data_IF_412834011379
#
_entry.id   IF_412834011379
#
_cell.length_a   1.000
_cell.length_b   1.000
_cell.length_c   1.000
_cell.angle_alpha   90.00
_cell.angle_beta   90.00
_cell.angle_gamma   90.00
#
_symmetry.space_group_name_H-M   'P 1'
#
loop_
_entity.id
_entity.type
_entity.pdbx_description
1 polymer ?
#
# COMPACT_ATOMS: atom_id res chain seq x y z
N UNK A 1 -77.86 20.11 -20.72
CA UNK A 1 -76.95 20.98 -20.76
C UNK A 1 -76.88 21.34 -19.51
N UNK A 2 -75.98 21.38 -18.57
CA UNK A 2 -74.72 22.17 -18.03
C UNK A 2 -73.67 21.29 -17.36
N UNK A 3 -72.28 22.20 -17.52
CA UNK A 3 -71.35 21.80 -17.00
C UNK A 3 -70.69 22.57 -15.71
N UNK A 4 -70.18 20.98 -14.95
CA UNK A 4 -68.82 21.65 -14.12
C UNK A 4 -68.13 20.95 -13.75
N UNK A 5 -67.20 20.89 -14.50
CA UNK A 5 -65.62 20.43 -14.56
C UNK A 5 -65.07 20.98 -13.37
N UNK A 6 -65.09 20.24 -12.10
CA UNK A 6 -63.56 20.51 -11.23
C UNK A 6 -62.37 20.83 -11.48
N UNK A 7 -61.61 21.20 -11.88
CA UNK A 7 -60.24 20.55 -12.11
C UNK A 7 -59.79 21.36 -10.77
N UNK A 8 -59.50 20.14 -9.71
CA UNK A 8 -59.02 20.24 -8.50
C UNK A 8 -57.06 20.33 -9.42
N UNK A 9 -56.57 21.41 -9.25
CA UNK A 9 -55.14 21.67 -9.32
C UNK A 9 -54.19 20.89 -7.81
N UNK A 10 -53.80 19.54 -8.44
CA UNK A 10 -53.01 18.94 -8.16
C UNK A 10 -51.66 19.47 -8.32
N UNK A 11 -50.75 20.48 -7.93
CA UNK A 11 -49.68 21.10 -7.59
C UNK A 11 -48.81 20.24 -7.01
N UNK A 12 -47.92 19.02 -7.91
CA UNK A 12 -47.38 18.17 -7.66
C UNK A 12 -45.90 19.00 -7.14
N UNK A 13 -45.77 18.69 -5.89
CA UNK A 13 -44.73 19.33 -5.62
C UNK A 13 -43.86 17.77 -5.76
N UNK A 14 -42.79 18.13 -6.62
CA UNK A 14 -42.08 17.49 -7.03
C UNK A 14 -40.57 16.94 -5.52
N UNK A 15 -41.18 16.09 -5.23
CA UNK A 15 -39.76 15.86 -3.40
C UNK A 15 -38.55 16.86 -3.89
N UNK A 16 -38.08 17.32 -3.47
CA UNK A 16 -36.93 17.76 -3.68
C UNK A 16 -35.88 16.83 -3.46
N UNK A 17 -35.35 15.86 -4.48
CA UNK A 17 -34.13 15.03 -4.01
C UNK A 17 -33.14 15.50 -3.06
N UNK A 18 -32.93 15.56 -1.34
CA UNK A 18 -32.48 15.46 -0.72
C UNK A 18 -31.17 14.34 -0.88
N UNK A 19 -29.84 14.89 -1.64
CA UNK A 19 -28.91 14.23 -2.01
C UNK A 19 -28.31 13.30 -0.34
N UNK A 20 -28.67 12.33 -0.04
CA UNK A 20 -27.94 11.63 1.15
C UNK A 20 -26.67 11.17 0.44
N UNK A 21 -25.53 11.58 1.28
CA UNK A 21 -24.23 10.71 1.00
C UNK A 21 -24.29 9.77 1.33
N UNK A 22 -24.56 8.35 0.35
CA UNK A 22 -24.40 6.76 1.16
C UNK A 22 -22.90 6.80 1.87
N UNK A 23 -23.08 5.81 2.55
CA UNK A 23 -21.70 5.23 3.06
C UNK A 23 -20.61 4.95 1.83
N UNK A 24 -21.61 4.24 1.16
CA UNK A 24 -20.76 4.02 -0.41
C UNK A 24 -19.98 4.51 -1.16
N UNK A 25 -20.91 6.02 -1.09
CA UNK A 25 -20.61 7.26 -2.24
C UNK A 25 -19.35 8.06 -0.89
N UNK A 26 -19.05 7.82 0.16
CA UNK A 26 -17.94 8.04 1.34
C UNK A 26 -16.50 7.04 0.79
N UNK A 27 -16.86 6.04 0.60
CA UNK A 27 -15.80 5.11 0.27
C UNK A 27 -15.13 5.78 -0.61
N UNK A 28 -16.01 5.75 -1.91
CA UNK A 28 -15.63 5.79 -3.15
C UNK A 28 -14.92 7.01 -2.93
N UNK A 29 -15.70 8.60 -2.88
CA UNK A 29 -14.89 9.52 -2.56
C UNK A 29 -13.76 9.63 -1.70
N UNK A 30 -13.22 9.19 -0.79
CA UNK A 30 -12.18 8.37 -0.18
C UNK A 30 -11.02 7.96 -0.92
N UNK A 31 -11.30 7.10 -2.06
CA UNK A 31 -10.36 6.28 -2.71
C UNK A 31 -10.45 7.04 -3.90
N UNK A 32 -11.38 8.08 -4.60
CA UNK A 32 -10.88 8.74 -5.79
C UNK A 32 -9.99 9.31 -4.97
N UNK A 33 -9.69 10.20 -4.14
CA UNK A 33 -8.68 11.65 -3.02
C UNK A 33 -7.61 10.88 -2.72
N UNK A 34 -7.80 9.63 -3.24
CA UNK A 34 -5.71 8.70 -2.76
C UNK A 34 -5.14 8.54 -3.94
N UNK A 35 -6.53 8.03 -5.38
CA UNK A 35 -6.02 7.40 -6.02
C UNK A 35 -5.77 8.75 -6.95
N UNK A 36 -6.36 9.54 -7.83
CA UNK A 36 -6.14 10.87 -8.83
C UNK A 36 -5.78 12.06 -8.56
N UNK A 37 -5.56 12.46 -7.14
CA UNK A 37 -5.00 13.55 -6.49
C UNK A 37 -3.66 14.17 -7.13
N UNK A 38 -2.73 13.53 -7.45
CA UNK A 38 -1.29 13.63 -7.98
C UNK A 38 -1.14 13.91 -9.59
N UNK A 39 -1.95 13.34 -10.18
CA UNK A 39 -2.27 13.77 -11.76
C UNK A 39 -3.11 14.81 -11.51
N UNK A 40 -3.85 15.56 -10.98
CA UNK A 40 -4.16 16.56 -10.77
C UNK A 40 -3.64 17.89 -10.54
N UNK A 41 -2.99 17.24 -9.11
CA UNK A 41 -2.06 18.29 -9.05
C UNK A 41 -0.85 18.17 -10.19
N UNK A 42 -0.35 17.29 -10.44
CA UNK A 42 0.22 17.72 -11.96
C UNK A 42 0.18 18.34 -13.03
N UNK A 43 -1.37 18.53 -13.30
CA UNK A 43 -2.05 19.65 -14.26
C UNK A 43 -2.39 21.03 -13.58
N UNK A 44 -1.54 21.29 -12.49
CA UNK A 44 -1.52 22.68 -11.91
C UNK A 44 -2.16 23.26 -10.24
N UNK A 45 -3.42 21.84 -10.07
CA UNK A 45 -3.99 22.04 -8.75
C UNK A 45 -2.90 22.05 -7.20
N UNK A 46 -3.35 22.80 -6.37
CA UNK A 46 -2.87 22.71 -5.34
C UNK A 46 -2.59 21.30 -4.38
N UNK A 47 -1.39 21.60 -3.95
CA UNK A 47 -0.70 20.33 -3.48
C UNK A 47 -1.03 19.82 -2.38
N UNK A 48 -1.90 20.62 -1.61
CA UNK A 48 -2.85 20.01 -0.83
C UNK A 48 -3.96 19.35 -1.02
N UNK A 49 -4.17 19.38 -1.76
CA UNK A 49 -5.41 18.30 -2.33
C UNK A 49 -4.89 16.14 -1.87
N UNK A 50 -3.37 16.42 -1.63
CA UNK A 50 -2.81 14.92 -1.90
C UNK A 50 -3.39 14.96 -0.72
N UNK A 51 -3.52 15.54 0.74
CA UNK A 51 -4.02 15.16 1.58
C UNK A 51 -5.65 15.23 2.15
N UNK A 52 -6.63 15.42 1.25
CA UNK A 52 -7.60 15.06 1.84
C UNK A 52 -8.08 14.04 1.92
N UNK A 53 -7.70 12.82 1.79
CA UNK A 53 -7.56 11.68 2.21
C UNK A 53 -7.50 11.15 3.60
N UNK A 54 -6.43 12.28 4.07
CA UNK A 54 -6.05 11.95 5.96
C UNK A 54 -7.32 12.19 6.56
N UNK A 55 -8.49 13.32 5.93
CA UNK A 55 -9.47 13.53 6.36
C UNK A 55 -11.00 12.81 6.23
N UNK A 56 -11.16 11.84 5.09
CA UNK A 56 -11.79 11.64 4.36
C UNK A 56 -12.30 10.21 4.73
N UNK A 57 -10.85 9.39 4.93
CA UNK A 57 -10.81 8.07 5.43
C UNK A 57 -11.77 8.20 6.87
N UNK A 58 -11.34 8.76 8.06
CA UNK A 58 -11.85 9.14 8.98
C UNK A 58 -13.11 8.97 9.45
N UNK A 59 -13.53 10.20 8.38
CA UNK A 59 -14.53 10.59 8.12
C UNK A 59 -15.76 10.02 7.43
N UNK A 60 -15.57 8.57 6.30
CA UNK A 60 -15.98 7.90 6.40
C UNK A 60 -16.03 6.49 7.25
N UNK A 61 -15.04 6.47 7.86
CA UNK A 61 -14.99 4.98 9.16
C UNK A 61 -16.23 5.86 9.89
N UNK A 62 -16.03 6.94 10.70
CA UNK A 62 -17.20 7.57 11.51
C UNK A 62 -18.77 7.56 11.06
N UNK A 63 -19.17 7.37 10.17
CA UNK A 63 -19.95 7.66 9.18
C UNK A 63 -20.44 6.16 9.20
N UNK A 64 -20.31 5.54 8.86
CA UNK A 64 -20.02 3.91 8.09
C UNK A 64 -20.46 3.03 10.00
N UNK A 65 -19.58 2.80 11.20
CA UNK A 65 -19.84 2.41 12.18
C UNK A 65 -20.81 3.70 12.98
N UNK A 66 -21.40 4.92 12.61
CA UNK A 66 -22.55 5.15 13.27
C UNK A 66 -23.73 4.91 12.85
N UNK A 67 -23.74 4.82 11.24
CA UNK A 67 -25.02 4.59 10.39
C UNK A 67 -24.96 2.35 10.39
N UNK A 68 -23.99 1.95 11.01
CA UNK A 68 -23.95 0.52 10.93
C UNK A 68 -24.89 -0.33 11.23
N UNK A 69 -25.89 -0.62 10.83
CA UNK A 69 -27.13 -2.12 11.86
C UNK A 69 -26.16 -3.49 11.56
N UNK A 70 -25.46 -3.82 11.54
CA UNK A 70 -25.05 -5.07 11.41
C UNK A 70 -25.11 -5.79 12.83
N UNK A 71 -25.75 -6.81 12.74
CA UNK A 71 -26.23 -7.88 13.79
C UNK A 71 -25.16 -8.80 14.55
N UNK A 72 -24.20 -9.21 13.04
CA UNK A 72 -23.43 -10.06 13.16
C UNK A 72 -22.11 -9.79 14.13
N UNK A 73 -22.01 -10.63 15.32
CA UNK A 73 -21.24 -10.95 16.03
C UNK A 73 -19.32 -10.90 15.90
N UNK A 74 -19.61 -11.54 14.93
CA UNK A 74 -17.96 -11.68 14.36
C UNK A 74 -17.70 -10.66 13.88
N UNK A 75 -18.31 -10.21 13.29
CA UNK A 75 -18.05 -8.67 11.74
C UNK A 75 -17.64 -7.85 13.03
N UNK A 76 -18.39 -7.37 14.43
CA UNK A 76 -18.64 -6.56 15.48
C UNK A 76 -17.18 -6.96 16.35
N UNK A 77 -16.92 -8.18 16.30
CA UNK A 77 -15.51 -8.44 17.56
C UNK A 77 -14.63 -7.99 16.57
N UNK A 78 -14.04 -8.62 14.59
CA UNK A 78 -13.34 -7.88 14.49
C UNK A 78 -13.39 -6.62 14.71
N UNK A 79 -14.02 -5.98 13.85
CA UNK A 79 -14.36 -4.58 14.04
C UNK A 79 -13.54 -3.65 15.01
N UNK A 80 -14.25 -4.18 16.48
CA UNK A 80 -13.76 -3.67 17.79
C UNK A 80 -11.97 -4.52 18.03
N UNK A 81 -11.88 -5.59 17.64
CA UNK A 81 -10.20 -5.79 17.52
C UNK A 81 -9.30 -4.72 16.95
N UNK A 82 -9.85 -4.41 15.78
CA UNK A 82 -8.77 -3.95 14.87
C UNK A 82 -9.14 -2.29 15.20
N UNK A 83 -10.10 -1.39 15.48
CA UNK A 83 -10.27 -0.38 16.50
C UNK A 83 -9.14 -0.25 17.47
N UNK A 84 -9.37 -1.24 18.55
CA UNK A 84 -8.18 -1.54 19.68
C UNK A 84 -6.74 -1.39 19.15
N UNK A 85 -6.80 -2.31 18.17
CA UNK A 85 -5.09 -2.32 18.05
C UNK A 85 -4.90 -0.85 17.17
N UNK A 86 -5.34 -0.18 16.54
CA UNK A 86 -5.19 1.38 15.78
C UNK A 86 -5.25 2.10 17.38
N UNK A 87 -5.69 1.87 18.51
CA UNK A 87 -5.71 3.02 19.37
C UNK A 87 -5.00 2.31 20.35
N UNK A 88 -4.36 0.99 20.12
CA UNK A 88 -2.77 0.49 21.11
C UNK A 88 -1.86 1.26 20.15
N UNK A 89 -1.74 1.53 19.22
CA UNK A 89 -0.84 1.80 18.16
C UNK A 89 -0.76 3.40 18.18
N UNK A 90 -1.89 3.68 18.06
CA UNK A 90 -1.99 5.53 18.72
C UNK A 90 -1.21 5.82 20.28
N UNK A 91 -1.69 5.45 20.64
CA UNK A 91 -0.90 4.74 22.11
C UNK A 91 0.78 5.19 22.03
N UNK A 92 1.21 4.04 21.45
CA UNK A 92 2.41 4.19 21.31
C UNK A 92 3.02 5.25 20.43
N UNK A 93 2.87 5.95 19.31
CA UNK A 93 2.99 7.45 18.79
C UNK A 93 2.97 7.58 19.36
N UNK A 94 1.96 8.67 20.24
CA UNK A 94 1.99 9.57 21.06
C UNK A 94 2.71 9.75 22.25
N UNK A 95 3.34 8.51 22.69
CA UNK A 95 4.23 8.05 24.01
C UNK A 95 5.39 8.61 23.51
N UNK A 96 5.87 8.07 21.97
CA UNK A 96 7.03 8.79 21.47
C UNK A 96 7.26 9.69 21.09
N UNK A 97 6.07 10.93 20.61
CA UNK A 97 6.07 11.97 20.61
C UNK A 97 6.30 12.51 21.33
N UNK A 98 5.49 12.68 22.47
CA UNK A 98 6.46 13.29 23.80
C UNK A 98 7.22 12.95 24.75
N UNK A 99 7.95 11.67 24.64
CA UNK A 99 9.14 11.68 24.65
C UNK A 99 10.49 11.82 23.91
N UNK A 100 10.25 12.34 22.74
CA UNK A 100 10.66 13.05 21.68
C UNK A 100 10.54 14.50 21.14
N UNK A 101 9.74 15.00 22.21
CA UNK A 101 9.29 16.52 21.83
C UNK A 101 8.98 16.72 20.24
N UNK A 102 7.74 15.46 19.55
CA UNK A 102 7.75 15.56 18.12
C UNK A 102 5.73 16.31 18.24
N UNK A 103 6.07 17.06 16.89
CA UNK A 103 4.83 17.87 16.90
C UNK A 103 3.46 17.05 17.03
N UNK A 104 2.07 17.75 16.85
CA UNK A 104 1.17 17.08 17.04
C UNK A 104 0.93 16.73 15.72
N UNK A 105 1.36 17.71 14.35
CA UNK A 105 1.15 17.32 13.02
C UNK A 105 1.80 15.82 13.18
N UNK A 106 3.00 15.50 13.29
CA UNK A 106 3.90 14.10 13.08
C UNK A 106 2.88 13.14 13.79
N UNK A 107 2.52 13.08 14.85
CA UNK A 107 1.51 12.35 15.34
C UNK A 107 0.59 11.75 14.33
N UNK A 108 -0.31 13.24 14.16
CA UNK A 108 -1.43 12.41 13.07
C UNK A 108 -1.05 12.44 11.54
N UNK A 109 0.13 12.55 11.29
CA UNK A 109 0.46 11.78 9.93
C UNK A 109 1.07 10.58 9.72
N UNK A 110 1.92 10.70 11.19
CA UNK A 110 2.53 9.19 11.21
C UNK A 110 1.25 8.40 11.45
N UNK A 111 0.35 8.43 12.36
CA UNK A 111 -1.11 7.38 12.11
C UNK A 111 -1.28 7.32 11.09
N UNK A 112 -1.91 8.03 10.41
CA UNK A 112 -2.86 8.27 9.34
C UNK A 112 -2.45 7.54 8.08
N UNK A 113 -0.96 7.96 8.26
CA UNK A 113 0.09 7.18 6.90
C UNK A 113 0.09 5.43 7.00
N UNK A 114 0.12 5.02 8.82
CA UNK A 114 0.45 3.55 8.88
C UNK A 114 -1.42 3.30 9.04
N UNK A 115 -1.94 3.63 9.65
CA UNK A 115 -3.41 3.08 10.06
C UNK A 115 -4.37 3.54 8.89
N UNK A 116 -4.11 4.62 8.14
CA UNK A 116 -5.21 4.50 6.80
C UNK A 116 -5.56 3.14 6.42
N UNK A 117 -4.84 2.34 5.81
CA UNK A 117 -5.44 1.16 5.16
C UNK A 117 -6.06 0.22 6.14
N UNK A 118 -6.18 0.12 7.44
CA UNK A 118 -6.89 -0.59 8.43
C UNK A 118 -8.04 0.39 8.51
N UNK A 119 -8.37 2.05 8.52
CA UNK A 119 -9.36 2.54 8.46
C UNK A 119 -10.17 2.22 7.62
N UNK A 120 -9.34 2.26 6.52
CA UNK A 120 -10.58 2.43 5.12
C UNK A 120 -11.07 0.52 4.94
N UNK A 121 -10.01 -0.31 5.78
CA UNK A 121 -10.79 -2.27 5.52
C UNK A 121 -11.82 -1.63 6.95
N UNK A 122 -11.67 -1.40 7.63
CA UNK A 122 -13.05 -1.05 8.36
C UNK A 122 -14.28 -0.46 7.93
N UNK A 123 -13.61 0.82 7.58
CA UNK A 123 -15.16 1.22 7.11
C UNK A 123 -15.58 0.36 6.00
N UNK A 124 -15.08 -0.24 5.33
CA UNK A 124 -15.61 -1.16 4.74
C UNK A 124 -16.14 -2.76 4.62
N UNK A 125 -15.71 -2.86 5.72
CA UNK A 125 -16.06 -4.42 6.50
C UNK A 125 -16.80 -3.63 7.36
N UNK A 126 -17.38 -2.83 7.99
CA UNK A 126 -18.34 -2.74 8.85
C UNK A 126 -19.80 -2.88 8.27
N UNK A 127 -20.07 -2.09 7.15
CA UNK A 127 -21.32 -1.98 5.93
C UNK A 127 -21.32 -3.11 5.97
N UNK A 128 -22.67 -3.64 5.77
CA UNK A 128 -23.70 -4.49 4.85
C UNK A 128 -23.40 -4.49 3.96
N UNK A 129 -22.68 -4.45 3.20
CA UNK A 129 -23.38 -4.50 1.32
C UNK A 129 -23.70 -5.69 0.70
N UNK A 130 -25.14 -4.77 0.28
CA UNK A 130 -25.88 -5.25 -0.80
C UNK A 130 -24.89 -5.88 -2.15
N UNK A 131 -25.49 -7.03 -3.03
CA UNK A 131 -24.98 -7.47 -4.10
C UNK A 131 -24.94 -6.00 -5.53
N UNK A 132 -25.18 -4.90 -4.88
CA UNK A 132 -25.43 -4.29 -5.93
C UNK A 132 -24.51 -2.91 -5.71
N UNK A 133 -24.49 -2.47 -4.38
CA UNK A 133 -23.56 -1.68 -3.74
C UNK A 133 -21.68 -2.17 -3.95
N UNK A 134 -21.65 -3.64 -3.54
CA UNK A 134 -20.50 -4.54 -4.22
C UNK A 134 -20.12 -4.28 -5.08
N UNK A 135 -21.11 -4.64 -6.08
CA UNK A 135 -20.62 -4.47 -7.48
C UNK A 135 -20.40 -3.55 -7.94
N UNK A 136 -20.71 -2.45 -7.46
CA UNK A 136 -20.17 -0.88 -8.07
C UNK A 136 -19.36 -0.18 -7.12
N UNK A 137 -18.31 -0.78 -5.82
CA UNK A 137 -17.30 -0.72 -5.33
C UNK A 137 -16.67 -1.55 -6.63
N UNK A 138 -16.51 -2.37 -6.15
CA UNK A 138 -15.97 -3.53 -7.46
C UNK A 138 -15.57 -2.63 -8.33
N UNK A 139 -16.36 -2.27 -9.26
CA UNK A 139 -16.86 -1.62 -11.06
C UNK A 139 -15.76 -0.07 -10.20
N UNK A 140 -16.01 0.66 -9.59
CA UNK A 140 -14.87 1.56 -9.28
C UNK A 140 -13.15 1.17 -9.18
N UNK A 141 -13.29 0.40 -8.46
CA UNK A 141 -11.88 -0.03 -8.11
C UNK A 141 -11.19 -0.30 -9.54
N UNK A 142 -11.79 -1.80 -10.17
CA UNK A 142 -11.18 -2.01 -11.66
C UNK A 142 -10.95 -0.73 -13.17
N UNK A 143 -12.15 -0.05 -12.80
CA UNK A 143 -11.92 1.29 -13.42
C UNK A 143 -11.10 2.14 -13.13
N UNK A 144 -10.87 2.23 -12.36
CA UNK A 144 -9.49 3.25 -11.88
C UNK A 144 -8.31 2.36 -11.80
N UNK A 145 -8.27 1.06 -11.66
CA UNK A 145 -6.89 0.38 -11.94
C UNK A 145 -6.81 0.70 -13.52
N UNK A 146 -7.88 0.32 -14.17
CA UNK A 146 -7.44 0.22 -15.46
C UNK A 146 -7.18 1.53 -15.96
N UNK A 147 -7.32 2.21 -15.78
CA UNK A 147 -7.39 4.36 -15.67
C UNK A 147 -5.78 4.57 -15.70
N UNK A 148 -5.65 3.71 -14.25
CA UNK A 148 -3.88 3.64 -14.27
C UNK A 148 -3.07 3.12 -14.88
N UNK A 149 -3.39 1.44 -15.26
CA UNK A 149 -2.82 1.06 -16.48
C UNK A 149 -2.73 1.89 -17.94
N UNK A 150 -3.70 2.08 -18.07
CA UNK A 150 -4.23 2.90 -19.39
C UNK A 150 -3.57 4.43 -19.50
N UNK A 151 -3.40 4.85 -18.02
CA UNK A 151 -2.62 6.20 -18.39
C UNK A 151 -1.09 6.00 -18.54
N UNK A 152 -0.43 5.27 -17.71
CA UNK A 152 1.11 4.69 -17.61
C UNK A 152 1.29 4.05 -19.26
N UNK A 153 0.25 3.04 -19.99
CA UNK A 153 0.99 2.74 -21.18
C UNK A 153 1.08 3.87 -21.97
N UNK A 154 0.32 4.95 -22.05
CA UNK A 154 0.21 6.10 -22.90
C UNK A 154 1.18 7.26 -22.87
N UNK A 155 1.56 7.36 -21.06
CA UNK A 155 2.63 8.30 -20.75
C UNK A 155 4.18 7.60 -21.49
N UNK A 156 4.53 6.54 -21.70
CA UNK A 156 5.86 6.38 -22.44
C UNK A 156 6.05 6.51 -23.69
N UNK A 157 5.25 6.42 -24.41
CA UNK A 157 5.02 7.42 -25.96
C UNK A 157 4.61 8.90 -26.02
N UNK A 158 4.10 9.25 -25.13
CA UNK A 158 4.26 11.08 -24.63
C UNK A 158 5.30 11.12 -24.43
N UNK A 159 6.07 10.39 -23.25
CA UNK A 159 7.87 11.11 -22.84
C UNK A 159 8.73 10.82 -23.92
N UNK A 160 8.53 9.60 -24.41
CA UNK A 160 9.46 9.98 -25.54
C UNK A 160 9.35 10.45 -26.93
N UNK A 161 7.92 11.15 -27.24
CA UNK A 161 8.07 12.57 -27.73
C UNK A 161 8.51 13.63 -27.45
N UNK A 162 8.88 13.66 -26.28
CA UNK A 162 9.11 14.70 -24.91
C UNK A 162 7.65 15.98 -24.97
N UNK A 163 6.45 15.15 -25.30
CA UNK A 163 5.05 15.71 -25.05
C UNK A 163 4.84 16.23 -23.23
N UNK A 164 5.09 15.33 -22.42
CA UNK A 164 4.97 15.45 -21.16
C UNK A 164 6.28 15.80 -20.00
N UNK A 165 6.28 16.35 -19.35
CA UNK A 165 7.18 16.33 -18.19
C UNK A 165 8.02 15.15 -17.36
N UNK A 166 9.46 15.17 -17.88
CA UNK A 166 9.97 13.93 -16.82
C UNK A 166 10.20 14.38 -15.20
N UNK A 167 10.28 15.70 -15.42
CA UNK A 167 10.48 16.62 -13.90
C UNK A 167 12.45 16.09 -13.83
N UNK A 168 12.19 15.62 -12.16
CA UNK A 168 13.78 15.44 -12.37
C UNK A 168 13.98 13.52 -12.35
N UNK A 169 13.19 12.98 -12.98
CA UNK A 169 12.93 11.19 -13.17
C UNK A 169 13.58 11.24 -14.41
N UNK A 170 14.34 9.59 -14.44
CA UNK A 170 14.01 9.08 -15.69
C UNK A 170 12.73 8.70 -16.62
N UNK A 171 12.99 8.98 -18.22
CA UNK A 171 12.17 8.60 -18.40
C UNK A 171 11.42 7.24 -18.29
N UNK A 172 12.15 6.48 -18.09
CA UNK A 172 11.03 5.03 -17.01
C UNK A 172 10.86 5.53 -16.20
N UNK A 173 11.61 5.98 -14.98
CA UNK A 173 10.58 6.42 -13.70
C UNK A 173 9.26 7.24 -13.79
N UNK A 174 9.29 7.80 -14.81
CA UNK A 174 8.19 8.68 -15.30
C UNK A 174 7.05 8.24 -15.74
N UNK A 175 6.88 6.94 -16.00
CA UNK A 175 5.80 5.85 -16.09
C UNK A 175 5.20 5.96 -15.34
N UNK A 176 4.25 6.44 -14.37
CA UNK A 176 3.77 6.51 -12.89
C UNK A 176 2.13 6.18 -13.18
N UNK A 177 1.10 6.35 -14.40
CA UNK A 177 -0.48 6.04 -14.85
C UNK A 177 -0.77 7.24 -13.13
N UNK A 178 -1.25 7.36 -12.95
CA UNK A 178 -2.13 8.25 -12.38
C UNK A 178 -1.52 9.08 -10.89
N UNK A 179 -0.36 8.30 -10.82
CA UNK A 179 0.50 8.62 -9.66
C UNK A 179 1.34 9.56 -10.32
N UNK A 180 1.17 10.19 -11.34
CA UNK A 180 2.72 10.93 -11.81
C UNK A 180 3.02 12.19 -11.24
N UNK A 181 4.25 12.44 -11.27
CA UNK A 181 5.56 12.97 -10.58
C UNK A 181 5.16 12.72 -9.39
N UNK A 182 5.37 11.57 -9.26
CA UNK A 182 5.71 11.64 -7.49
C UNK A 182 7.15 10.33 -7.21
N UNK A 183 7.53 10.76 -5.85
CA UNK A 183 8.59 9.84 -6.42
C UNK A 183 8.56 8.54 -6.64
N UNK A 184 8.02 7.90 -5.92
CA UNK A 184 7.41 5.98 -5.95
C UNK A 184 6.10 5.77 -7.07
N UNK A 185 6.10 6.63 -7.81
CA UNK A 185 4.71 7.02 -8.82
C UNK A 185 4.69 5.96 -9.51
N UNK A 186 5.71 5.03 -9.99
CA UNK A 186 6.15 3.98 -10.86
C UNK A 186 5.68 2.84 -10.41
N UNK A 187 6.23 2.48 -9.24
CA UNK A 187 6.10 1.91 -8.38
C UNK A 187 4.92 0.73 -7.96
N UNK A 188 4.29 2.45 -7.45
CA UNK A 188 3.00 2.30 -6.55
C UNK A 188 1.80 1.88 -7.78
N UNK A 189 1.70 2.66 -8.91
CA UNK A 189 1.32 2.35 -10.07
C UNK A 189 1.20 0.90 -11.04
N UNK A 190 2.69 0.36 -11.42
CA UNK A 190 2.92 -0.85 -11.33
C UNK A 190 2.23 -2.05 -10.62
N UNK A 191 2.66 -1.60 -8.73
CA UNK A 191 2.09 -2.82 -7.77
C UNK A 191 -0.05 -2.72 -7.83
N UNK A 192 -0.24 -1.60 -8.31
CA UNK A 192 -2.06 -1.68 -8.18
C UNK A 192 -1.89 -2.44 -9.42
N UNK A 193 -1.53 -1.94 -10.90
CA UNK A 193 -1.94 -2.60 -11.87
C UNK A 193 -1.66 -4.17 -11.72
N UNK A 194 -0.40 -4.79 -11.45
CA UNK A 194 -0.37 -6.18 -11.18
C UNK A 194 -1.64 -7.01 -9.83
N UNK A 195 -1.84 -6.11 -8.70
CA UNK A 195 -2.23 -6.89 -7.73
C UNK A 195 -3.67 -6.54 -8.30
N UNK A 196 -4.32 -5.87 -8.71
CA UNK A 196 -5.80 -5.57 -9.75
C UNK A 196 -5.58 -6.52 -11.04
N UNK A 197 -4.85 -6.63 -11.55
CA UNK A 197 -4.63 -8.14 -12.93
C UNK A 197 -4.76 -9.13 -12.10
N UNK A 198 -4.27 -9.38 -11.22
CA UNK A 198 -3.96 -10.96 -10.83
C UNK A 198 -5.77 -11.24 -9.55
N UNK A 199 -6.17 -9.90 -8.92
CA UNK A 199 -7.19 -9.96 -8.86
C UNK A 199 -8.15 -10.13 -9.77
N UNK A 200 -8.49 -9.75 -11.16
CA UNK A 200 -9.21 -9.81 -11.93
C UNK A 200 -9.36 -11.31 -12.87
N UNK A 201 -8.01 -11.74 -12.90
CA UNK A 201 -7.36 -13.03 -13.27
C UNK A 201 -8.53 -14.06 -12.27
N UNK A 202 -8.10 -13.66 -11.81
CA UNK A 202 -8.77 -15.27 -10.68
C UNK A 202 -10.30 -15.06 -10.21
N UNK A 203 -10.88 -13.52 -10.35
CA UNK A 203 -12.45 -13.58 -10.05
C UNK A 203 -13.08 -12.99 -10.84
N UNK A 204 -12.76 -12.81 -11.95
CA UNK A 204 -13.50 -12.42 -13.04
C UNK A 204 -13.95 -13.55 -14.15
N UNK A 205 -14.42 -14.70 -13.21
CA UNK A 205 -15.07 -15.82 -13.78
C UNK A 205 -16.15 -15.58 -15.14
N UNK A 206 -16.88 -14.70 -15.18
CA UNK A 206 -17.46 -14.56 -15.64
C UNK A 206 -17.55 -14.32 -16.84
N UNK A 207 -15.75 -13.61 -17.29
CA UNK A 207 -15.02 -12.99 -18.81
C UNK A 207 -13.83 -13.99 -18.92
N UNK A 208 -14.15 -14.00 -20.17
CA UNK A 208 -13.29 -14.91 -21.05
C UNK A 208 -11.76 -15.18 -20.04
N UNK A 209 -10.88 -15.91 -20.53
CA UNK A 209 -9.21 -16.04 -19.73
C UNK A 209 -8.76 -15.53 -20.67
N UNK A 210 -8.74 -15.38 -21.86
CA UNK A 210 -8.19 -14.29 -22.24
C UNK A 210 -8.31 -12.94 -22.32
N UNK A 211 -9.22 -12.55 -22.20
CA UNK A 211 -9.33 -11.16 -21.77
C UNK A 211 -8.66 -10.90 -20.77
N UNK A 212 -8.66 -11.77 -19.35
CA UNK A 212 -8.58 -11.68 -18.04
C UNK A 212 -6.86 -12.06 -18.05
N UNK A 213 -6.12 -12.99 -19.23
CA UNK A 213 -4.65 -12.73 -19.24
C UNK A 213 -4.13 -11.64 -19.86
N UNK A 214 -4.81 -10.87 -20.79
CA UNK A 214 -4.19 -9.72 -21.29
C UNK A 214 -4.26 -8.65 -20.71
N UNK A 215 -5.28 -8.78 -19.58
CA UNK A 215 -4.96 -7.80 -18.77
C UNK A 215 -3.47 -7.56 -17.65
N UNK A 216 -3.49 -9.05 -17.09
CA UNK A 216 -2.56 -8.88 -16.72
C UNK A 216 -1.20 -8.93 -16.99
N UNK A 217 -0.92 -9.66 -18.25
CA UNK A 217 -0.18 -9.18 -19.52
C UNK A 217 0.44 -7.73 -19.80
N UNK A 218 -0.76 -7.02 -19.81
CA UNK A 218 -0.41 -5.34 -19.94
C UNK A 218 0.00 -4.94 -18.61
N UNK A 219 -0.16 -5.32 -17.24
CA UNK A 219 0.04 -4.94 -16.12
C UNK A 219 1.86 -5.86 -15.96
N UNK A 220 2.25 -6.54 -16.42
CA UNK A 220 3.56 -7.41 -16.42
C UNK A 220 4.15 -6.06 -17.58
N UNK A 221 3.41 -5.63 -19.31
CA UNK A 221 4.24 -4.99 -19.89
C UNK A 221 4.29 -3.36 -19.77
N UNK A 222 3.47 -2.87 -18.21
CA UNK A 222 3.76 -1.73 -17.72
C UNK A 222 4.79 -1.82 -17.00
N UNK A 223 4.86 -3.10 -16.53
CA UNK A 223 6.21 -3.13 -15.14
C UNK A 223 7.92 -3.08 -16.26
N UNK A 224 7.72 -3.34 -17.50
CA UNK A 224 9.15 -3.36 -18.17
C UNK A 224 9.25 -1.98 -18.68
N UNK A 225 8.19 -1.03 -19.02
CA UNK A 225 8.46 0.09 -19.77
C UNK A 225 8.47 1.23 -18.54
N UNK A 226 8.16 0.97 -17.08
CA UNK A 226 8.55 1.74 -16.23
C UNK A 226 9.62 1.53 -14.96
N UNK A 227 10.45 0.54 -15.75
CA UNK A 227 11.73 -0.48 -14.87
C UNK A 227 11.47 -0.92 -13.56
N UNK A 228 10.12 -1.47 -13.11
CA UNK A 228 9.26 -1.24 -12.09
C UNK A 228 10.14 -2.78 -11.53
N UNK A 229 11.48 -3.26 -12.19
CA UNK A 229 11.58 -4.81 -11.77
C UNK A 229 11.21 -5.33 -10.46
N UNK A 230 11.58 -4.51 -9.61
CA UNK A 230 11.38 -4.91 -8.19
C UNK A 230 10.43 -5.05 -7.48
N UNK A 231 9.34 -4.72 -8.39
CA UNK A 231 7.65 -5.27 -7.97
C UNK A 231 7.61 -6.34 -7.50
N UNK A 232 8.15 -7.18 -8.92
CA UNK A 232 8.09 -8.79 -9.66
C UNK A 232 8.80 -9.16 -8.81
N UNK A 233 10.09 -8.82 -8.11
CA UNK A 233 10.65 -9.69 -6.89
C UNK A 233 9.57 -9.25 -6.23
N UNK A 234 9.26 -8.29 -5.28
CA UNK A 234 8.34 -8.82 -3.86
C UNK A 234 6.98 -9.79 -4.05
N UNK A 235 6.42 -9.41 -5.33
CA UNK A 235 5.24 -10.41 -6.01
C UNK A 235 5.91 -11.96 -5.25
N UNK A 236 7.09 -12.26 -6.38
CA UNK A 236 7.92 -13.48 -6.28
C UNK A 236 8.20 -13.95 -4.71
N UNK A 237 8.62 -13.06 -4.10
CA UNK A 237 8.86 -13.22 -3.03
C UNK A 237 7.80 -13.73 -1.63
N UNK A 238 6.57 -12.47 -1.81
CA UNK A 238 5.86 -12.89 -1.32
C UNK A 238 4.90 -13.90 -1.48
N UNK A 239 4.59 -14.51 -2.87
CA UNK A 239 4.56 -15.76 -2.76
C UNK A 239 5.15 -17.04 -2.45
N UNK A 240 6.37 -17.09 -2.31
CA UNK A 240 6.97 -17.79 -1.73
C UNK A 240 6.73 -18.03 -0.04
N UNK A 241 6.83 -16.55 0.77
CA UNK A 241 5.96 -16.47 2.15
C UNK A 241 4.96 -17.42 2.04
N UNK A 242 4.32 -16.90 1.39
CA UNK A 242 2.58 -17.55 1.29
C UNK A 242 2.54 -19.06 1.57
N UNK A 243 3.19 -19.69 0.35
CA UNK A 243 4.00 -20.94 0.12
C UNK A 243 4.10 -21.55 1.74
N UNK A 244 5.65 -21.20 2.17
CA UNK A 244 6.18 -21.51 3.35
C UNK A 244 4.88 -21.31 4.24
N UNK A 245 3.93 -20.58 4.73
CA UNK A 245 3.16 -20.33 5.85
C UNK A 245 2.15 -21.25 5.33
N UNK A 246 1.61 -21.95 4.20
CA UNK A 246 1.06 -22.33 4.08
C UNK A 246 1.19 -24.04 4.68
N UNK A 247 2.46 -24.61 4.73
CA UNK A 247 2.81 -25.92 4.64
C UNK A 247 2.47 -25.67 6.04
N UNK A 248 1.74 -26.53 6.33
CA UNK A 248 1.60 -27.04 7.80
C UNK A 248 2.49 -28.42 8.10
N UNK A 249 3.20 -29.36 7.33
CA UNK A 249 4.09 -29.70 7.64
C UNK A 249 5.58 -29.35 7.62
N UNK A 250 6.15 -28.99 9.33
CA UNK A 250 7.20 -28.40 9.49
C UNK A 250 8.53 -29.13 8.71
N UNK A 251 8.19 -30.55 8.76
CA UNK A 251 9.58 -31.28 8.29
C UNK A 251 9.46 -31.09 6.47
N UNK A 252 8.64 -31.15 5.98
CA UNK A 252 8.66 -31.04 4.50
C UNK A 252 9.38 -29.41 3.95
N UNK A 253 8.81 -28.54 4.86
CA UNK A 253 9.08 -27.03 4.61
C UNK A 253 10.46 -27.00 5.34
N UNK A 254 11.21 -27.43 6.00
CA UNK A 254 12.55 -27.56 6.17
C UNK A 254 13.52 -28.57 5.25
N UNK A 255 13.20 -29.61 4.71
CA UNK A 255 13.42 -30.31 3.46
C UNK A 255 13.79 -29.63 2.24
N UNK A 256 12.70 -28.51 2.02
CA UNK A 256 12.53 -28.08 0.59
C UNK A 256 13.36 -26.45 1.01
N UNK A 257 13.74 -26.22 1.94
CA UNK A 257 15.06 -25.22 2.29
C UNK A 257 15.68 -26.13 2.28
N UNK A 258 16.35 -26.84 2.56
CA UNK A 258 17.55 -27.76 2.74
C UNK A 258 17.63 -27.92 1.16
N UNK A 259 16.71 -28.47 0.34
CA UNK A 259 17.21 -28.89 -1.07
C UNK A 259 17.33 -27.27 -1.91
N UNK A 260 16.95 -26.61 -1.40
CA UNK A 260 16.89 -25.03 -2.36
C UNK A 260 18.44 -24.67 -1.98
N UNK A 261 18.60 -24.59 -0.23
CA UNK A 261 19.99 -24.53 -0.24
C UNK A 261 21.19 -25.02 -0.46
N UNK A 262 21.00 -26.79 -0.99
CA UNK A 262 21.94 -27.35 -1.83
C UNK A 262 22.22 -26.73 -3.13
N UNK A 263 20.59 -26.46 -3.76
CA UNK A 263 20.64 -26.18 -5.40
C UNK A 263 21.54 -24.86 -5.03
N UNK A 264 21.06 -23.82 -4.29
CA UNK A 264 22.02 -22.71 -4.49
C UNK A 264 23.29 -22.44 -4.11
N UNK A 265 23.99 -23.70 -3.19
CA UNK A 265 25.02 -24.23 -2.99
C UNK A 265 25.72 -24.79 -4.45
N UNK A 266 25.13 -26.00 -4.78
CA UNK A 266 25.74 -26.35 -5.72
C UNK A 266 25.73 -25.58 -7.33
N UNK A 267 24.36 -24.75 -7.61
CA UNK A 267 24.91 -23.92 -8.48
C UNK A 267 25.81 -22.90 -8.43
N UNK A 268 25.67 -21.84 -6.76
CA UNK A 268 27.37 -21.46 -7.02
C UNK A 268 28.40 -21.75 -6.94
N UNK A 269 28.66 -23.39 -6.81
CA UNK A 269 29.76 -24.10 -7.16
C UNK A 269 30.26 -24.23 -8.04
N UNK A 270 28.80 -24.56 -9.18
CA UNK A 270 28.89 -25.03 -10.95
C UNK A 270 29.36 -23.47 -11.41
N UNK A 271 29.05 -22.43 -10.54
CA UNK A 271 29.32 -21.14 -11.74
C UNK A 271 30.79 -20.90 -11.22
N UNK A 272 31.55 -21.48 -10.57
CA UNK A 272 33.00 -20.69 -9.65
C UNK A 272 33.82 -21.92 -10.26
N UNK A 273 33.49 -23.56 -10.90
CA UNK A 273 34.08 -24.17 -11.01
C UNK A 273 34.15 -24.65 -12.34
N UNK A 274 32.85 -24.48 -13.34
CA UNK A 274 32.46 -24.74 -14.42
C UNK A 274 32.79 -23.40 -15.30
N UNK A 275 33.38 -24.11 -16.14
CA UNK A 275 33.68 -22.98 -17.85
C UNK A 275 31.95 -23.06 -18.85
N UNK A 276 31.36 -22.84 -18.24
CA UNK A 276 30.12 -22.93 -18.85
C UNK A 276 29.22 -21.06 -18.95
N UNK A 277 29.20 -21.25 -20.93
CA UNK A 277 28.90 -19.59 -21.43
C UNK A 277 27.55 -19.06 -20.17
N UNK A 278 26.81 -20.18 -20.62
CA UNK A 278 25.66 -19.42 -19.99
C UNK A 278 25.50 -19.44 -18.51
N UNK A 279 26.67 -19.41 -17.59
CA UNK A 279 26.68 -18.87 -16.65
C UNK A 279 27.77 -17.81 -16.40
N UNK A 280 28.17 -17.16 -17.16
CA UNK A 280 29.13 -16.59 -17.51
C UNK A 280 29.21 -14.70 -16.85
N UNK A 281 27.10 -14.54 -16.74
CA UNK A 281 26.08 -13.42 -16.85
C UNK A 281 26.28 -13.26 -15.17
N UNK A 282 26.15 -14.96 -14.81
CA UNK A 282 26.04 -14.60 -13.18
C UNK A 282 27.11 -14.73 -12.46
N UNK A 283 28.07 -15.56 -12.71
CA UNK A 283 29.51 -15.34 -12.67
C UNK A 283 30.26 -13.92 -12.13
N UNK A 284 30.14 -13.45 -13.06
CA UNK A 284 30.12 -11.72 -13.23
C UNK A 284 29.28 -10.84 -12.28
N UNK A 285 28.12 -11.13 -12.20
CA UNK A 285 27.25 -10.35 -11.02
C UNK A 285 27.70 -10.80 -9.86
N UNK A 286 27.78 -12.24 -9.19
CA UNK A 286 28.21 -12.82 -7.78
C UNK A 286 30.04 -12.23 -7.33
N UNK A 287 30.66 -11.86 -8.69
CA UNK A 287 32.41 -11.56 -8.78
C UNK A 287 32.09 -10.56 -7.76
N UNK A 288 31.52 -9.48 -8.13
CA UNK A 288 31.57 -8.33 -7.63
C UNK A 288 30.81 -8.03 -6.46
N UNK A 289 31.63 -8.63 -5.64
CA UNK A 289 31.73 -8.93 -4.04
C UNK A 289 32.19 -7.30 -3.26
N UNK A 290 32.10 -6.12 -3.92
CA UNK A 290 32.62 -4.68 -3.68
C UNK A 290 31.45 -3.84 -3.68
N UNK A 291 30.36 -4.58 -4.62
CA UNK A 291 28.86 -3.89 -4.48
C UNK A 291 28.32 -4.69 -3.73
N UNK A 292 28.31 -6.38 -3.99
CA UNK A 292 26.64 -6.74 -3.18
C UNK A 292 27.21 -7.70 -2.28
N UNK A 293 28.59 -8.04 -1.48
CA UNK A 293 29.50 -8.55 -0.47
C UNK A 293 28.45 -8.15 0.87
N UNK A 294 29.12 -9.13 2.02
CA UNK A 294 28.75 -8.40 3.39
C UNK A 294 29.05 -6.99 3.78
N UNK A 295 30.16 -6.27 3.01
CA UNK A 295 30.79 -4.74 3.62
C UNK A 295 30.66 -4.68 2.04
N UNK A 296 29.76 -4.63 0.85
CA UNK A 296 29.91 -4.22 -0.22
C UNK A 296 29.17 -2.70 -0.50
N UNK A 297 28.95 -1.62 -1.31
CA UNK A 297 28.62 -0.61 -1.32
C UNK A 297 27.34 -0.70 -1.27
N UNK A 298 26.33 -1.73 -1.85
CA UNK A 298 25.39 -1.79 -1.84
C UNK A 298 24.30 -2.15 -0.34
N UNK A 299 25.16 -3.04 0.12
CA UNK A 299 24.60 -3.58 1.47
C UNK A 299 25.20 -2.40 2.58
N UNK A 300 26.04 -2.06 2.55
CA UNK A 300 26.45 -0.63 3.39
C UNK A 300 25.64 0.81 3.32
N UNK A 301 25.43 0.76 1.80
CA UNK A 301 24.49 1.99 1.33
C UNK A 301 22.80 2.08 2.35
N UNK A 302 22.42 0.66 1.59
CA UNK A 302 20.79 0.10 2.37
C UNK A 302 20.74 0.33 3.92
N UNK A 303 22.08 -0.55 4.56
CA UNK A 303 22.26 -0.31 5.78
C UNK A 303 22.40 1.06 6.73
N UNK A 304 22.87 1.70 5.83
CA UNK A 304 23.32 3.35 6.22
C UNK A 304 22.55 4.02 7.33
N UNK A 305 21.54 4.00 7.57
CA UNK A 305 20.15 4.89 8.13
C UNK A 305 20.14 4.13 9.28
N UNK A 306 20.51 2.62 9.61
CA UNK A 306 20.93 1.76 11.14
C UNK A 306 21.40 2.50 11.99
N UNK A 307 23.11 2.29 11.71
CA UNK A 307 24.04 3.40 12.77
C UNK A 307 23.42 4.55 12.69
N UNK A 308 23.18 5.32 11.77
CA UNK A 308 23.05 6.76 11.87
C UNK A 308 21.91 6.88 12.71
N UNK A 309 20.32 6.23 12.86
CA UNK A 309 19.43 6.43 13.97
C UNK A 309 19.98 5.80 15.58
N UNK A 310 20.81 4.80 15.53
CA UNK A 310 21.06 4.37 16.91
C UNK A 310 21.84 5.04 17.21
N UNK A 311 22.96 5.92 16.40
CA UNK A 311 23.97 6.93 17.33
C UNK A 311 23.01 7.49 18.15
N UNK A 312 21.81 8.16 17.75
CA UNK A 312 20.83 9.01 18.31
C UNK A 312 19.70 8.79 19.16
N UNK A 313 20.24 7.00 19.73
CA UNK A 313 19.46 6.44 20.65
C UNK A 313 20.75 6.69 22.45
N UNK A 314 19.95 8.18 22.86
CA UNK A 314 20.75 8.15 23.99
C UNK A 314 20.46 7.46 25.34
N UNK A 315 18.91 6.87 25.29
CA UNK A 315 18.47 6.29 26.19
C UNK A 315 17.99 4.74 26.01
N UNK A 316 17.54 3.78 26.69
CA UNK A 316 17.11 2.36 26.87
C UNK A 316 15.56 2.93 26.31
N UNK A 317 15.00 3.88 27.13
CA UNK A 317 13.22 4.76 26.34
C UNK A 317 13.87 4.57 24.42
N UNK A 318 14.80 5.19 24.05
CA UNK A 318 14.64 5.10 22.81
C UNK A 318 14.83 3.75 21.94
N UNK A 319 14.85 3.06 22.17
CA UNK A 319 14.80 1.23 21.82
C UNK A 319 13.31 1.12 21.95
N UNK A 320 13.31 1.22 22.95
CA UNK A 320 11.70 0.82 23.10
C UNK A 320 10.55 2.21 22.24
N UNK A 321 10.45 3.16 22.22
CA UNK A 321 9.88 4.08 21.84
C UNK A 321 10.32 5.17 20.53
N UNK A 322 11.93 4.90 20.01
CA UNK A 322 12.85 5.27 19.03
C UNK A 322 12.55 6.67 19.06
N UNK A 323 13.12 8.01 18.33
CA UNK A 323 13.15 9.05 18.06
C UNK A 323 12.15 10.08 17.89
N UNK A 324 10.90 9.26 17.56
CA UNK A 324 9.57 10.10 17.18
C UNK A 324 8.98 10.34 16.25
N UNK A 325 7.92 10.17 15.84
CA UNK A 325 7.04 10.07 14.84
C UNK A 325 7.67 11.02 13.61
N UNK A 326 7.82 10.25 12.54
CA UNK A 326 8.45 11.70 11.49
C UNK A 326 9.75 12.28 11.44
N UNK A 327 10.63 11.04 12.24
CA UNK A 327 12.16 12.19 12.51
C UNK A 327 13.08 11.08 12.12
N UNK A 328 12.94 10.04 11.43
CA UNK A 328 13.48 8.75 10.77
C UNK A 328 13.99 9.13 9.01
N UNK A 329 13.44 7.57 8.86
CA UNK A 329 13.69 7.08 7.53
C UNK A 329 12.71 6.98 6.89
N UNK A 330 11.16 6.62 7.67
CA UNK A 330 9.99 5.90 7.02
C UNK A 330 9.74 6.96 5.94
N UNK A 331 8.57 7.69 5.09
CA UNK A 331 8.12 8.32 4.09
C UNK A 331 7.32 9.40 4.49
N UNK A 332 7.61 9.51 5.84
CA UNK A 332 6.95 10.90 6.91
C UNK A 332 8.32 11.66 7.05
N UNK A 333 9.62 11.04 7.75
CA UNK A 333 11.06 11.73 7.74
C UNK A 333 11.54 11.49 6.71
N UNK A 334 11.56 10.88 5.85
CA UNK A 334 12.57 10.55 4.60
C UNK A 334 12.53 11.53 3.35
N UNK A 335 10.81 11.74 3.41
CA UNK A 335 10.45 12.99 2.12
C UNK A 335 9.73 13.40 2.38
N UNK A 336 8.65 13.31 3.10
CA UNK A 336 7.07 13.71 3.26
C UNK A 336 7.23 15.38 4.21
N UNK A 337 7.92 15.55 5.06
CA UNK A 337 8.20 16.53 5.32
C UNK A 337 9.21 17.62 4.71
N UNK A 338 9.77 16.82 4.12
CA UNK A 338 11.05 17.80 2.87
C UNK A 338 10.22 18.36 1.46
N UNK A 339 9.17 17.62 1.46
CA UNK A 339 8.40 17.59 0.10
C UNK A 339 7.57 19.13 0.38
N UNK A 340 7.02 18.84 1.85
CA UNK A 340 6.03 19.33 1.90
C UNK A 340 5.91 20.44 3.35
N UNK A 341 7.20 20.84 3.37
CA UNK A 341 7.46 21.96 4.23
C UNK A 341 6.92 22.95 4.89
N UNK A 342 6.97 23.88 3.38
CA UNK A 342 5.90 24.98 3.70
C UNK A 342 4.04 24.65 3.69
N UNK A 343 3.52 23.34 3.63
CA UNK A 343 2.37 23.25 4.24
C UNK A 343 2.65 23.08 5.83
N UNK A 344 3.47 22.11 6.35
CA UNK A 344 3.61 21.39 7.26
C UNK A 344 4.36 22.00 8.35
N UNK A 345 5.03 22.72 7.90
CA UNK A 345 6.17 23.50 9.26
C UNK A 345 5.54 24.43 10.02
N UNK A 346 4.44 25.30 9.32
CA UNK A 346 3.81 26.23 9.86
C UNK A 346 2.60 25.65 10.94
N UNK A 347 2.11 24.13 10.66
CA UNK A 347 1.23 23.75 11.19
C UNK A 347 2.12 23.08 12.92
N UNK A 348 3.37 23.31 13.04
CA UNK A 348 3.92 22.80 13.87
C UNK A 348 4.71 21.23 13.81
N UNK A 349 4.86 21.17 12.19
CA UNK A 349 5.84 19.88 11.77
C UNK A 349 7.21 19.75 12.63
N UNK A 350 7.80 18.81 12.71
CA UNK A 350 9.08 18.91 13.54
C UNK A 350 9.66 17.51 12.80
N UNK A 351 11.17 17.93 12.35
CA UNK A 351 12.16 17.22 11.57
C UNK A 351 13.42 16.55 12.98
N UNK A 352 14.03 15.69 12.76
CA UNK A 352 15.35 15.33 13.37
C UNK A 352 16.78 15.36 12.55
N UNK A 353 18.19 15.75 12.60
CA UNK A 353 19.34 15.96 12.39
C UNK A 353 18.67 14.45 11.33
N UNK A 354 19.07 12.92 11.89
CA UNK A 354 19.70 11.69 11.36
C UNK A 354 18.47 12.05 9.99
N UNK A 355 17.21 12.15 9.55
CA UNK A 355 16.58 12.26 8.23
C UNK A 355 17.61 13.03 7.24
N UNK A 356 18.51 14.21 8.00
CA UNK A 356 19.22 15.04 7.02
C UNK A 356 20.60 14.21 6.84
N UNK A 357 21.22 13.74 7.86
CA UNK A 357 22.33 12.93 7.28
C UNK A 357 22.35 11.87 6.20
N UNK A 358 20.91 11.07 6.82
CA UNK A 358 20.80 9.76 6.00
C UNK A 358 20.79 10.51 4.44
N UNK A 359 19.63 11.88 4.14
CA UNK A 359 19.82 12.33 2.82
C UNK A 359 21.29 12.68 2.54
N UNK A 360 22.24 13.01 3.11
CA UNK A 360 23.49 13.39 2.90
C UNK A 360 24.51 11.91 2.35
N UNK A 361 24.13 11.29 3.15
CA UNK A 361 24.35 9.85 2.65
C UNK A 361 24.00 9.55 1.46
N UNK A 362 22.89 9.42 0.52
CA UNK A 362 22.13 9.37 -0.24
C UNK A 362 22.65 9.78 -1.09
N UNK A 363 22.83 11.48 -1.23
CA UNK A 363 23.40 12.32 -2.19
C UNK A 363 25.02 11.98 -2.32
N UNK A 364 25.68 11.61 -1.41
CA UNK A 364 27.04 10.89 -1.46
C UNK A 364 26.98 9.46 -2.18
N UNK A 365 25.85 8.95 -2.39
CA UNK A 365 26.13 7.04 -3.43
C UNK A 365 25.86 7.43 -4.31
N UNK A 366 26.23 7.27 -5.47
CA UNK A 366 25.57 6.67 -7.00
C UNK A 366 25.02 5.92 -7.18
N UNK A 367 25.38 4.78 -6.10
CA UNK A 367 24.19 3.40 -5.97
C UNK A 367 22.76 4.38 -5.61
N UNK A 368 23.03 4.81 -4.56
CA UNK A 368 21.46 5.02 -3.94
C UNK A 368 20.79 6.12 -4.82
N UNK A 369 21.34 6.73 -5.97
CA UNK A 369 20.88 7.98 -6.88
C UNK A 369 20.15 7.29 -8.21
N UNK A 370 20.74 5.85 -8.48
CA UNK A 370 20.30 5.19 -9.59
C UNK A 370 19.27 4.00 -9.21
N UNK A 371 19.70 3.47 -7.80
CA UNK A 371 18.68 2.44 -7.65
C UNK A 371 18.00 2.51 -6.60
N UNK A 372 16.58 2.82 -6.52
CA UNK A 372 15.62 2.90 -5.24
C UNK A 372 15.61 1.96 -4.45
N UNK A 373 16.27 0.67 -4.93
CA UNK A 373 16.41 -0.60 -4.10
C UNK A 373 17.38 -0.39 -3.18
N UNK A 374 18.54 -0.02 -2.98
CA UNK A 374 19.92 0.17 -2.18
C UNK A 374 19.65 1.53 -1.53
N UNK A 375 18.50 2.19 -1.35
CA UNK A 375 17.92 3.52 -0.59
C UNK A 375 17.94 2.79 1.05
N UNK A 376 18.74 3.29 1.72
CA UNK A 376 18.25 3.73 3.10
C UNK A 376 17.14 3.86 3.65
N UNK A 377 16.10 3.84 2.92
CA UNK A 377 14.63 4.66 3.06
C UNK A 377 13.79 4.00 2.67
N UNK A 378 13.40 2.60 4.22
CA UNK A 378 12.22 1.64 4.04
C UNK A 378 11.51 1.83 5.22
N UNK A 379 10.24 0.92 4.80
CA UNK A 379 9.01 1.40 5.81
C UNK A 379 9.33 0.64 7.10
N UNK A 380 9.80 -0.50 7.10
CA UNK A 380 10.15 -1.20 8.44
C UNK A 380 11.02 -1.04 9.48
N UNK A 381 12.67 0.07 9.02
CA UNK A 381 13.03 0.80 9.71
C UNK A 381 13.06 2.18 10.00
N UNK A 382 11.75 2.69 9.29
CA UNK A 382 10.90 4.06 10.10
C UNK A 382 10.35 3.68 10.75
N UNK A 383 9.25 2.65 10.98
CA UNK A 383 8.56 2.38 11.87
C UNK A 383 9.47 1.87 13.56
N UNK A 384 10.19 1.18 13.04
CA UNK A 384 11.57 0.89 14.13
C UNK A 384 12.09 2.48 14.67
N UNK A 385 12.33 3.18 13.70
CA UNK A 385 13.25 4.40 13.79
C UNK A 385 12.56 5.28 14.85
N UNK A 386 11.30 5.60 14.24
CA UNK A 386 10.50 6.50 14.79
C UNK A 386 9.81 5.74 16.27
N UNK A 387 9.67 5.05 16.33
CA UNK A 387 8.39 4.08 17.33
C UNK A 387 9.50 2.90 18.11
N UNK A 388 10.39 2.67 18.12
CA UNK A 388 11.29 1.79 18.83
C UNK A 388 10.42 0.15 18.45
N UNK A 389 10.65 -0.19 19.05
CA UNK A 389 10.47 -1.83 19.01
C UNK A 389 9.11 -2.18 19.59
N UNK A 390 8.39 -1.21 20.33
CA UNK A 390 6.92 -1.60 20.53
C UNK A 390 5.99 -0.51 20.03
N UNK A 391 6.65 0.24 18.88
CA UNK A 391 5.69 0.55 17.88
C UNK A 391 5.76 -0.55 16.90
N UNK A 392 6.80 -1.43 16.76
CA UNK A 392 7.08 -2.31 15.45
C UNK A 392 6.16 -3.69 16.15
N UNK A 393 6.27 -3.81 17.51
CA UNK A 393 5.25 -4.58 17.84
C UNK A 393 3.80 -4.83 17.78
N UNK A 394 3.42 -3.30 18.21
CA UNK A 394 2.21 -2.86 17.81
C UNK A 394 1.43 -2.50 16.67
N UNK A 395 2.71 -2.64 15.31
CA UNK A 395 1.89 -2.59 14.15
C UNK A 395 1.74 -3.77 13.52
N UNK A 396 2.82 -4.49 13.87
CA UNK A 396 2.86 -6.10 13.65
C UNK A 396 1.79 -6.88 14.17
N UNK A 397 1.48 -6.01 15.27
CA UNK A 397 -0.26 -6.72 15.92
C UNK A 397 -1.46 -5.84 15.14
N UNK A 398 -1.47 -5.15 14.77
CA UNK A 398 -2.49 -4.56 13.66
C UNK A 398 -2.34 -5.72 12.55
N UNK A 399 -1.31 -5.85 11.48
CA UNK A 399 -1.02 -6.98 10.68
C UNK A 399 -1.35 -8.64 11.06
N UNK A 400 -1.41 -8.94 12.52
CA UNK A 400 -1.63 -9.90 12.68
C UNK A 400 -3.74 -10.36 13.45
N UNK A 401 -3.77 -8.95 13.20
CA UNK A 401 -5.50 -9.15 13.48
C UNK A 401 -6.18 -8.90 12.12
N UNK A 402 -5.70 -8.27 11.07
CA UNK A 402 -5.81 -8.27 9.39
C UNK A 402 -5.57 -9.61 9.37
N UNK A 403 -4.76 -10.28 9.37
CA UNK A 403 -4.29 -11.79 8.76
C UNK A 403 -5.16 -12.48 9.39
N UNK A 404 -5.48 -13.05 10.77
CA UNK A 404 -6.14 -13.76 11.58
C UNK A 404 -7.56 -13.72 11.29
N UNK A 405 -7.93 -12.17 11.32
CA UNK A 405 -9.60 -12.16 11.30
C UNK A 405 -10.20 -11.91 9.67
N UNK A 406 -9.57 -11.27 8.82
CA UNK A 406 -10.02 -10.62 7.45
C UNK A 406 -9.23 -11.15 6.43
N UNK A 407 -8.11 -11.94 6.51
CA UNK A 407 -7.47 -12.76 5.24
C UNK A 407 -7.60 -14.05 5.69
N UNK A 408 -8.76 -14.46 4.93
CA UNK A 408 -9.04 -16.01 5.54
C UNK A 408 -8.18 -16.93 3.69
N UNK A 409 -8.22 -15.73 3.01
CA UNK A 409 -7.68 -16.46 1.53
C UNK A 409 -6.39 -16.62 1.61
N UNK A 410 -5.42 -16.92 0.81
CA UNK A 410 -4.61 -17.40 0.02
C UNK A 410 -3.92 -15.83 -1.08
N UNK A 411 -5.49 -15.66 -1.57
CA UNK A 411 -4.87 -13.97 -2.02
C UNK A 411 -5.04 -12.84 -1.52
N UNK A 412 -5.55 -12.75 -0.12
CA UNK A 412 -5.41 -11.87 0.74
C UNK A 412 -4.60 -11.99 1.30
N UNK A 413 -3.76 -13.23 2.04
CA UNK A 413 -2.53 -13.30 2.81
C UNK A 413 -1.40 -13.07 1.84
N UNK A 414 -1.52 -13.43 0.46
CA UNK A 414 -0.75 -12.29 -0.96
C UNK A 414 -0.33 -11.53 -0.66
N UNK A 415 -1.39 -10.72 -0.83
CA UNK A 415 -1.64 -8.71 -0.77
C UNK A 415 -0.86 -8.49 0.44
N UNK A 416 -1.34 -9.08 1.69
CA UNK A 416 -0.62 -8.91 3.14
C UNK A 416 0.82 -8.81 2.97
N UNK A 417 1.07 -9.89 2.85
CA UNK A 417 2.88 -10.59 2.56
C UNK A 417 3.44 -9.50 1.70
N UNK A 418 2.53 -9.08 0.77
CA UNK A 418 3.50 -8.35 -0.72
C UNK A 418 4.05 -6.77 0.29
N UNK A 419 2.62 -6.75 0.74
CA UNK A 419 2.56 -5.14 1.21
C UNK A 419 4.25 -5.34 2.64
N UNK A 420 4.18 -6.51 3.20
CA UNK A 420 5.33 -6.58 4.08
C UNK A 420 6.67 -6.60 3.39
N UNK A 421 6.61 -7.28 2.34
CA UNK A 421 8.22 -7.63 1.66
C UNK A 421 8.00 -6.08 1.21
N UNK A 422 7.47 -5.10 0.36
CA UNK A 422 7.66 -3.99 0.45
C UNK A 422 7.83 -3.30 1.08
N UNK A 423 7.54 -3.37 2.66
CA UNK A 423 8.05 -2.37 3.51
C UNK A 423 9.81 -2.82 3.87
N UNK A 424 10.08 -3.99 3.44
CA UNK A 424 11.54 -4.32 3.79
C UNK A 424 12.35 -3.41 2.79
N UNK A 425 11.56 -3.07 1.60
CA UNK A 425 12.70 -2.68 0.64
C UNK A 425 12.83 -1.34 -0.16
N UNK A 426 11.23 -0.87 0.34
CA UNK A 426 11.00 0.93 0.34
C UNK A 426 10.25 1.40 1.65
N UNK A 427 9.76 2.68 1.05
CA UNK A 427 8.74 2.75 1.65
C UNK A 427 7.20 2.56 1.13
N UNK A 428 6.55 1.71 0.58
CA UNK A 428 5.65 1.12 -0.01
C UNK A 428 4.70 1.16 0.45
N UNK A 429 4.84 0.45 1.94
CA UNK A 429 3.90 0.12 2.63
C UNK A 429 3.41 1.51 3.42
N UNK A 430 3.62 2.23 3.39
CA UNK A 430 3.23 3.99 3.57
C UNK A 430 2.60 4.51 2.85
N UNK A 431 2.36 3.64 1.80
CA UNK A 431 2.11 4.55 0.49
C UNK A 431 0.38 4.30 -0.03
N UNK A 432 -0.03 5.69 0.09
CA UNK A 432 -1.59 5.03 0.68
C UNK A 432 -2.10 4.33 -0.61
N UNK A 433 -1.71 5.54 -2.09
CA UNK A 433 -1.98 4.72 -3.70
C UNK A 433 -2.26 3.22 -3.78
N UNK A 434 -1.21 2.82 -2.93
CA UNK A 434 -0.61 1.08 -2.85
C UNK A 434 -1.96 0.51 -2.44
N UNK A 435 -1.49 0.83 -0.68
CA UNK A 435 -1.97 0.07 0.58
C UNK A 435 -3.31 0.37 0.72
N UNK A 436 -4.23 1.12 0.56
CA UNK A 436 -5.15 1.50 0.19
C UNK A 436 -6.40 0.44 -0.82
N UNK A 437 -5.49 0.75 -1.87
CA UNK A 437 -5.94 -0.10 -2.79
C UNK A 437 -6.22 -1.70 -2.66
N UNK A 438 -5.14 -2.01 -2.14
CA UNK A 438 -4.69 -3.68 -1.39
C UNK A 438 -6.05 -3.49 -0.06
N UNK A 439 -6.15 -2.37 0.65
CA UNK A 439 -7.65 -2.33 1.62
C UNK A 439 -8.53 -2.48 0.84
N UNK A 440 -8.99 -1.89 -0.13
CA UNK A 440 -10.27 -2.36 -0.99
C UNK A 440 -10.47 -3.94 -1.45
N UNK A 441 -9.29 -4.15 -1.78
CA UNK A 441 -8.72 -6.06 -2.29
C UNK A 441 -9.56 -6.60 -1.64
N UNK A 442 -8.93 -6.77 -0.70
CA UNK A 442 -9.10 -7.40 0.68
C UNK A 442 -10.52 -7.46 1.56
N UNK A 443 -11.15 -6.17 1.42
CA UNK A 443 -12.40 -6.20 1.64
C UNK A 443 -13.37 -6.43 0.96
N UNK A 444 -13.19 -6.54 -0.63
CA UNK A 444 -14.02 -6.95 -1.91
C UNK A 444 -13.87 -8.82 -1.58
N UNK A 445 -13.13 -9.67 -1.42
CA UNK A 445 -12.45 -10.82 -1.02
C UNK A 445 -13.43 -11.46 0.32
N UNK A 446 -13.48 -10.13 1.38
CA UNK A 446 -14.42 -10.25 2.44
C UNK A 446 -15.69 -10.56 2.11
N UNK A 447 -16.45 -9.08 1.39
CA UNK A 447 -17.58 -9.35 0.96
C UNK A 447 -18.38 -9.96 0.43
N UNK A 448 -17.39 -10.78 -0.90
CA UNK A 448 -17.37 -11.84 -1.57
C UNK A 448 -18.07 -13.28 -1.00
N UNK A 449 -17.68 -13.49 0.02
CA UNK A 449 -17.20 -14.67 0.73
C UNK A 449 -18.38 -14.97 1.77
N UNK A 450 -18.60 -13.49 2.45
CA UNK A 450 -19.72 -13.34 3.29
C UNK A 450 -20.96 -13.82 2.32
N UNK A 451 -21.44 -12.98 0.73
CA UNK A 451 -22.56 -12.77 0.18
C UNK A 451 -22.31 -14.46 0.17
N UNK A 452 -21.80 -15.34 -0.56
CA UNK A 452 -21.44 -16.58 -0.97
C UNK A 452 -22.05 -17.22 0.61
N UNK A 453 -21.55 -17.43 1.58
CA UNK A 453 -22.60 -17.97 2.79
C UNK A 453 -23.35 -17.78 2.86
N UNK A 454 -24.10 -16.46 2.49
CA UNK A 454 -25.36 -16.04 2.80
C UNK A 454 -26.49 -17.22 2.07
N UNK A 455 -25.84 -17.09 0.29
CA UNK A 455 -26.67 -17.55 -0.80
C UNK A 455 -26.68 -18.75 -0.32
N UNK A 456 -25.38 -19.23 0.17
CA UNK A 456 -26.02 -20.83 0.53
C UNK A 456 -26.77 -21.67 2.01
N UNK A 457 -27.06 -20.28 2.76
CA UNK A 457 -27.70 -20.67 4.05
C UNK A 457 -29.18 -20.36 3.63
N UNK A 458 -29.60 -19.65 2.34
CA UNK A 458 -31.30 -19.00 2.31
C UNK A 458 -31.70 -19.80 1.59
N UNK A 459 -31.22 -20.87 0.76
CA UNK A 459 -32.23 -21.86 -0.31
C UNK A 459 -32.98 -22.93 0.16
N UNK A 460 -32.72 -22.79 1.75
CA UNK A 460 -34.37 -23.75 2.45
C UNK A 460 -35.05 -23.32 3.15
N UNK A 461 -35.50 -21.78 2.89
CA UNK A 461 -36.62 -21.42 3.43
C UNK A 461 -37.40 -20.71 2.72
N UNK A 462 -37.48 -20.82 1.69
CA UNK A 462 -37.97 -21.12 -0.40
C UNK A 462 -39.09 -21.89 -0.04
N UNK A 463 -39.09 -23.42 0.01
CA UNK A 463 -39.68 -24.24 -0.12
C UNK A 463 -40.86 -25.06 0.59
#
# INVERSE_FOLDING_TARGET
MINTKNSINQHFWKPRKQVYLTSLSLIIIAFISIFYPRIISAAGVPKVINFAHFLLVPFALIVAITKTRTKDSKQIATTWEIITACFIFLGVILTSALLNKAGAINVFLDFMILCEPFLMLLTIICIPLTPASFQKLRAWLLGSALINLLVALIQKPLIDMGKISVAQYTPQDAVQGVFYLSGAGNYVSCSVSLAVGLYYLLNAKTVSIWIRGFLLLLAFWQLLISDSKQVLIVFVVAWMLLVFFKYNDFGKALMYIIIFTLFIIGFYWCMENLEIEGLEAFKYWFSRTELYGPDGEAVRTKMAAVPMIVSYYKSPLNWLFGLGPGHTVGRLGGWFFRDYWSLLGPLGATTHPVSIEVWDKVYASWLAKESSMFMPLFSWLGVWGDLGFLGLGAYLYLGYVLWSRVCVDDFCKFLTLTLFVFGLIFTQMEEAGQTLTVAILISLQWHERRLARQAHQHPLNNV
#
